data_IF_553958190675
#
_entry.id   IF_553958190675
#
_cell.length_a   1.000
_cell.length_b   1.000
_cell.length_c   1.000
_cell.angle_alpha   90.00
_cell.angle_beta   90.00
_cell.angle_gamma   90.00
#
_symmetry.space_group_name_H-M   'P 1'
#
loop_
_entity.id
_entity.type
_entity.pdbx_description
1 polymer ?
#
# COMPACT_ATOMS: atom_id res chain seq x y z
N UNK A 1 14.04 -4.62 -11.84
CA UNK A 1 13.71 -3.65 -11.44
C UNK A 1 14.00 -3.45 -10.14
N UNK A 2 14.14 -2.74 -9.14
CA UNK A 2 14.06 -2.60 -7.90
C UNK A 2 12.51 -2.78 -7.06
N UNK A 3 12.27 -3.43 -6.50
CA UNK A 3 11.13 -3.87 -6.07
C UNK A 3 10.57 -2.87 -5.07
N UNK A 4 9.29 -2.24 -5.38
CA UNK A 4 8.85 -1.27 -4.49
C UNK A 4 8.62 -1.15 -2.63
N UNK A 5 9.60 -0.57 -2.18
CA UNK A 5 9.56 -1.09 -0.97
C UNK A 5 8.46 -0.18 -0.31
N UNK A 6 8.00 -0.86 0.88
CA UNK A 6 7.24 -0.06 2.18
C UNK A 6 7.68 0.35 3.54
N UNK A 7 7.72 1.36 3.89
CA UNK A 7 8.31 1.42 5.09
C UNK A 7 6.94 1.33 5.88
N UNK A 8 7.25 0.32 6.99
CA UNK A 8 6.21 -0.35 7.73
C UNK A 8 5.91 -0.02 9.33
N UNK A 9 4.57 0.75 9.47
CA UNK A 9 4.65 1.38 11.00
C UNK A 9 4.69 0.60 11.78
N UNK A 10 5.80 0.80 13.07
CA UNK A 10 6.19 -0.19 14.05
C UNK A 10 4.75 0.58 15.07
N UNK A 11 4.43 -0.43 15.66
CA UNK A 11 3.25 -0.08 16.60
C UNK A 11 3.30 0.72 18.00
N UNK A 12 3.99 1.82 17.46
CA UNK A 12 4.47 2.88 18.17
C UNK A 12 6.47 3.28 18.34
N UNK A 13 6.18 4.27 19.28
CA UNK A 13 7.65 5.07 19.45
C UNK A 13 8.74 3.60 20.18
N UNK A 14 8.10 2.34 21.04
CA UNK A 14 9.46 1.48 21.63
C UNK A 14 9.72 0.33 20.39
N UNK A 15 8.78 0.14 19.93
CA UNK A 15 9.60 -1.12 18.16
C UNK A 15 10.01 -0.33 17.27
N UNK A 16 9.91 1.51 17.20
CA UNK A 16 10.67 2.35 16.42
C UNK A 16 11.84 2.25 17.19
N UNK A 17 12.13 2.46 18.24
CA UNK A 17 13.46 2.90 18.53
C UNK A 17 14.05 1.50 19.13
N UNK A 18 13.38 0.05 18.82
CA UNK A 18 14.22 -1.16 19.19
C UNK A 18 15.07 -1.27 17.41
N UNK A 19 14.36 -1.05 16.01
CA UNK A 19 14.87 -0.95 15.21
C UNK A 19 15.74 -0.17 14.75
N UNK A 20 15.59 1.28 15.15
CA UNK A 20 16.34 2.21 15.09
C UNK A 20 17.29 2.06 15.68
N UNK A 21 17.83 1.60 17.07
CA UNK A 21 18.65 1.23 18.04
C UNK A 21 20.20 0.33 17.11
N UNK A 22 20.21 -0.14 15.91
CA UNK A 22 20.88 -0.08 15.16
C UNK A 22 21.51 1.07 14.09
N UNK A 23 21.19 1.66 13.73
CA UNK A 23 20.82 2.74 12.46
C UNK A 23 21.55 4.14 13.29
N UNK A 24 20.84 4.48 14.28
CA UNK A 24 21.33 6.05 15.15
C UNK A 24 21.45 5.96 16.80
N UNK A 25 22.56 6.33 16.64
CA UNK A 25 23.01 7.03 18.51
C UNK A 25 22.03 7.22 19.41
N UNK A 26 22.12 6.25 20.78
CA UNK A 26 21.00 6.44 21.46
C UNK A 26 20.53 8.04 21.77
N UNK A 27 21.58 8.83 22.01
CA UNK A 27 21.39 10.31 22.32
C UNK A 27 20.28 10.64 21.20
N UNK A 28 20.78 10.38 20.24
CA UNK A 28 19.32 10.74 18.86
C UNK A 28 18.22 10.23 19.32
N UNK A 29 18.29 8.78 19.35
CA UNK A 29 16.87 8.29 19.58
C UNK A 29 16.24 9.13 20.46
N UNK A 30 16.93 9.26 21.84
CA UNK A 30 16.17 10.19 23.28
C UNK A 30 15.79 11.19 22.84
N UNK A 31 16.17 12.46 21.44
CA UNK A 31 16.02 13.24 21.21
C UNK A 31 14.84 13.44 20.10
N UNK A 32 14.85 12.07 19.83
CA UNK A 32 13.45 11.89 18.86
C UNK A 32 12.41 11.49 19.84
N UNK A 33 12.37 10.26 20.40
CA UNK A 33 11.22 10.34 21.53
C UNK A 33 10.69 11.60 22.00
N UNK A 34 11.62 12.44 22.65
CA UNK A 34 10.76 13.94 22.75
C UNK A 34 10.21 14.41 22.11
N UNK A 35 10.57 14.47 20.82
CA UNK A 35 10.03 15.42 19.76
C UNK A 35 8.45 14.08 19.06
N UNK A 36 8.61 12.91 19.47
CA UNK A 36 7.70 12.33 19.01
C UNK A 36 6.15 12.73 19.96
N UNK A 37 7.30 12.68 21.56
CA UNK A 37 5.82 13.01 22.50
C UNK A 37 4.97 14.23 22.34
N UNK A 38 5.89 15.16 21.67
CA UNK A 38 6.32 16.54 21.64
C UNK A 38 4.56 16.67 20.44
N UNK A 39 4.79 16.02 19.29
CA UNK A 39 4.21 15.75 18.11
C UNK A 39 2.92 15.27 18.33
N UNK A 40 2.37 14.06 20.02
CA UNK A 40 1.36 13.30 20.41
C UNK A 40 0.81 14.36 20.95
N UNK A 41 1.76 15.51 21.95
CA UNK A 41 0.86 16.37 22.53
C UNK A 41 0.34 17.53 21.81
N UNK A 42 0.12 17.94 20.68
CA UNK A 42 -0.53 18.32 19.60
C UNK A 42 -0.80 17.82 18.55
N UNK A 43 -1.22 16.80 18.10
CA UNK A 43 -2.26 15.79 17.29
C UNK A 43 -3.47 15.31 18.10
N UNK A 44 -3.11 14.95 19.60
CA UNK A 44 -3.86 14.01 20.15
C UNK A 44 -4.73 12.88 19.79
N UNK A 45 -6.02 12.88 19.46
CA UNK A 45 -6.46 11.47 19.37
C UNK A 45 -6.83 11.51 17.55
N UNK A 46 -5.91 12.35 16.61
CA UNK A 46 -6.51 12.65 15.31
C UNK A 46 -5.94 11.22 14.37
N UNK A 47 -7.09 10.97 13.47
CA UNK A 47 -7.13 9.75 13.00
C UNK A 47 -7.07 10.21 11.39
N UNK A 48 -6.28 9.25 10.69
CA UNK A 48 -6.63 9.34 8.77
C UNK A 48 -6.96 9.29 7.98
N UNK A 49 -7.91 9.63 6.98
CA UNK A 49 -8.96 9.02 6.33
C UNK A 49 -8.92 7.95 5.87
N UNK A 50 -8.12 6.99 6.12
CA UNK A 50 -8.47 5.37 5.92
C UNK A 50 -8.33 4.43 7.59
N UNK A 51 -8.54 5.27 8.88
CA UNK A 51 -8.78 5.22 10.05
C UNK A 51 -7.44 4.76 11.19
N UNK A 52 -6.38 5.05 10.35
CA UNK A 52 -5.19 4.58 10.97
C UNK A 52 -4.44 5.66 11.99
N UNK A 53 -4.13 5.91 13.23
CA UNK A 53 -3.52 6.57 13.84
C UNK A 53 -2.77 7.61 13.38
N UNK A 54 -2.36 9.11 13.49
CA UNK A 54 -2.07 9.38 12.58
C UNK A 54 0.04 9.79 12.87
N UNK A 55 0.30 9.40 14.18
CA UNK A 55 1.19 9.06 14.77
C UNK A 55 1.85 8.00 13.57
N UNK A 56 1.20 6.83 12.80
CA UNK A 56 1.98 6.15 11.95
C UNK A 56 2.47 6.45 10.92
N UNK A 57 1.67 7.90 10.51
CA UNK A 57 2.40 8.71 9.27
C UNK A 57 4.31 9.27 9.64
N UNK A 58 3.86 9.61 11.01
CA UNK A 58 5.09 10.67 11.62
C UNK A 58 6.70 9.48 11.81
N UNK A 59 5.80 8.39 12.05
CA UNK A 59 6.96 7.28 12.27
C UNK A 59 7.50 6.78 10.73
N UNK A 60 6.33 6.52 9.94
CA UNK A 60 6.64 6.17 8.48
C UNK A 60 7.67 7.30 7.77
N UNK A 61 7.42 8.76 7.75
CA UNK A 61 8.34 9.46 7.52
C UNK A 61 9.59 9.48 7.51
N UNK A 62 9.99 9.02 9.61
CA UNK A 62 11.03 8.53 9.73
C UNK A 62 12.08 7.36 9.25
N UNK A 63 11.09 6.67 9.04
CA UNK A 63 11.59 5.10 8.61
C UNK A 63 12.03 5.65 7.03
N UNK A 64 11.59 6.58 6.86
CA UNK A 64 12.11 6.64 5.02
C UNK A 64 13.32 7.42 5.44
N UNK A 65 13.64 8.38 6.15
CA UNK A 65 14.51 9.05 6.27
C UNK A 65 15.73 8.14 6.68
N UNK A 66 15.51 7.68 7.73
CA UNK A 66 16.45 6.86 8.19
C UNK A 66 16.99 5.23 7.34
N UNK A 67 15.62 4.74 7.03
CA UNK A 67 16.22 3.26 6.50
C UNK A 67 15.89 3.41 5.20
N UNK A 68 15.40 4.63 4.47
CA UNK A 68 14.99 4.54 2.74
C UNK A 68 16.31 5.33 2.50
N UNK A 69 17.26 6.39 3.41
CA UNK A 69 17.73 7.63 2.68
C UNK A 69 19.29 7.29 3.78
N UNK A 70 19.20 6.42 5.14
CA UNK A 70 20.01 7.00 5.29
C UNK A 70 20.83 8.30 6.08
N UNK A 71 19.67 8.89 6.59
CA UNK A 71 19.46 10.50 7.14
C UNK A 71 20.12 9.93 8.75
N UNK A 72 20.63 10.53 9.43
CA UNK A 72 21.47 10.61 11.00
C UNK A 72 20.76 12.18 11.65
N UNK A 73 20.71 12.98 10.58
CA UNK A 73 20.73 14.22 10.95
C UNK A 73 19.65 14.34 12.25
N UNK A 74 19.86 14.77 13.16
CA UNK A 74 18.74 14.55 14.31
C UNK A 74 17.51 16.05 14.07
N UNK A 75 18.02 17.44 13.69
CA UNK A 75 16.88 18.18 13.06
C UNK A 75 16.14 17.96 12.52
N UNK A 76 16.92 17.53 11.13
CA UNK A 76 15.72 16.75 9.81
C UNK A 76 14.74 15.72 10.55
N UNK A 77 15.29 14.68 11.22
CA UNK A 77 14.68 13.75 12.16
C UNK A 77 13.58 14.18 12.94
N UNK A 78 13.66 15.49 13.77
CA UNK A 78 12.75 15.99 14.13
C UNK A 78 11.53 16.73 13.52
N UNK A 79 12.23 16.71 12.43
CA UNK A 79 11.02 17.84 11.16
C UNK A 79 10.57 16.68 10.87
N UNK A 80 10.99 15.71 10.59
CA UNK A 80 10.06 14.42 10.29
C UNK A 80 8.83 14.38 10.95
N UNK A 81 8.99 14.31 12.19
CA UNK A 81 7.98 13.70 13.30
C UNK A 81 6.93 15.27 13.48
N UNK A 82 7.45 16.45 13.29
CA UNK A 82 6.74 17.51 13.15
C UNK A 82 6.66 18.53 12.16
N UNK A 83 6.44 17.97 10.95
CA UNK A 83 6.55 18.47 9.65
C UNK A 83 4.85 18.95 10.12
N UNK A 84 3.85 18.15 10.09
CA UNK A 84 2.56 18.64 9.78
C UNK A 84 2.06 19.38 10.99
N UNK A 85 2.93 19.64 12.37
CA UNK A 85 2.35 20.06 13.04
C UNK A 85 1.49 21.84 13.29
N UNK A 86 2.29 22.36 12.33
CA UNK A 86 1.86 23.70 12.32
C UNK A 86 0.69 23.85 11.03
N UNK A 87 0.29 22.57 10.18
CA UNK A 87 -0.75 22.68 9.49
C UNK A 87 -2.42 22.21 9.63
N UNK A 88 -1.73 21.18 10.52
CA UNK A 88 -2.97 20.17 11.19
C UNK A 88 -2.99 20.42 12.59
N UNK A 89 -2.68 21.53 13.38
CA UNK A 89 -2.46 22.07 15.08
C UNK A 89 -2.32 22.91 15.11
N UNK A 90 -3.23 23.56 16.30
CA UNK A 90 -2.85 25.05 17.21
C UNK A 90 -0.89 25.21 17.14
N UNK A 91 -0.34 24.22 17.02
CA UNK A 91 0.87 24.48 17.23
C UNK A 91 2.27 25.86 16.74
N UNK A 92 2.50 26.28 17.00
CA UNK A 92 3.32 27.40 16.33
C UNK A 92 4.91 26.60 16.02
N UNK A 93 5.67 28.20 15.11
CA UNK A 93 6.82 27.95 14.81
C UNK A 93 7.94 27.87 15.84
N UNK A 94 7.01 28.95 16.67
CA UNK A 94 7.94 29.58 17.82
C UNK A 94 7.94 28.66 18.91
N UNK A 95 7.14 27.70 19.09
CA UNK A 95 6.99 26.77 20.22
C UNK A 95 7.88 25.60 19.53
N UNK A 96 7.96 25.26 18.43
CA UNK A 96 8.46 24.47 18.15
C UNK A 96 10.21 24.47 17.86
N UNK A 97 10.77 25.92 17.52
CA UNK A 97 12.00 26.54 17.57
C UNK A 97 12.82 26.96 19.27
N UNK A 98 11.31 27.05 20.20
CA UNK A 98 12.25 27.07 21.48
C UNK A 98 12.07 25.32 21.95
N UNK A 99 11.09 24.46 21.59
CA UNK A 99 11.26 22.99 21.95
C UNK A 99 12.89 22.24 21.71
N UNK A 100 12.56 22.73 20.20
CA UNK A 100 13.54 21.51 19.18
C UNK A 100 14.85 22.42 18.56
N UNK A 101 14.75 23.55 18.78
CA UNK A 101 16.00 24.60 18.08
C UNK A 101 15.50 24.92 16.79
N UNK A 102 15.99 26.15 16.63
CA UNK A 102 16.02 26.80 15.57
C UNK A 102 15.78 26.15 13.63
N UNK A 103 16.81 24.94 13.83
CA UNK A 103 16.79 24.22 12.30
C UNK A 103 16.05 23.62 12.28
N UNK A 104 15.02 23.32 13.35
CA UNK A 104 14.20 22.35 13.53
C UNK A 104 13.09 23.04 12.47
N UNK A 105 12.77 24.01 13.48
CA UNK A 105 11.26 24.71 12.81
C UNK A 105 11.82 25.76 11.38
N UNK A 106 12.54 26.28 11.05
CA UNK A 106 13.32 26.15 9.54
C UNK A 106 12.36 25.11 8.64
N UNK A 107 13.19 24.07 9.06
CA UNK A 107 12.56 22.53 8.34
C UNK A 107 11.35 22.49 7.82
N UNK A 108 10.67 22.07 9.45
CA UNK A 108 9.10 21.88 9.09
C UNK A 108 8.22 23.71 8.40
N UNK A 109 8.66 24.89 8.95
CA UNK A 109 8.08 26.25 8.42
C UNK A 109 8.71 26.04 6.58
N UNK A 110 9.52 25.30 6.17
CA UNK A 110 9.77 24.85 4.77
C UNK A 110 8.83 24.31 4.44
N UNK A 111 8.22 23.17 4.74
CA UNK A 111 7.07 21.91 4.38
C UNK A 111 6.20 22.54 4.69
N UNK A 112 5.76 23.43 5.41
CA UNK A 112 4.19 23.81 5.62
C UNK A 112 3.35 24.46 4.67
N UNK A 113 2.14 24.60 4.13
CA UNK A 113 1.31 25.35 3.49
C UNK A 113 1.07 26.80 3.91
N UNK A 114 1.18 28.12 3.31
CA UNK A 114 1.27 29.18 3.93
C UNK A 114 0.49 29.57 3.48
N UNK A 115 -0.52 30.83 3.92
CA UNK A 115 -1.65 31.38 3.05
C UNK A 115 -1.67 31.51 1.51
N UNK A 116 -0.34 32.06 1.21
CA UNK A 116 -0.06 31.91 -0.63
C UNK A 116 -0.48 30.66 -1.30
N UNK A 117 -0.73 30.05 -0.38
CA UNK A 117 -1.69 28.64 -1.10
C UNK A 117 -0.57 27.32 -1.75
N UNK A 118 -1.25 26.58 -2.11
CA UNK A 118 -0.21 25.06 -2.24
C UNK A 118 0.26 25.54 -4.06
N UNK A 119 0.03 26.83 -4.71
CA UNK A 119 0.69 26.50 -6.03
C UNK A 119 1.97 27.31 -5.95
N UNK A 120 2.09 28.08 -4.81
CA UNK A 120 3.12 29.08 -4.53
C UNK A 120 4.17 27.97 -4.07
N UNK A 121 3.64 27.41 -2.63
CA UNK A 121 4.40 26.55 -1.90
C UNK A 121 4.98 25.12 -3.14
N UNK A 122 4.22 24.54 -4.06
CA UNK A 122 4.98 23.96 -4.87
C UNK A 122 6.12 24.66 -5.61
N UNK A 123 5.87 25.82 -6.19
CA UNK A 123 6.74 26.66 -6.44
C UNK A 123 7.95 27.13 -6.21
N UNK A 124 8.02 26.85 -4.82
CA UNK A 124 9.40 27.21 -3.60
C UNK A 124 10.17 25.94 -3.26
N UNK A 125 9.33 24.53 -3.79
CA UNK A 125 10.13 23.48 -3.06
C UNK A 125 11.17 23.34 -4.63
N UNK A 126 11.17 23.84 -5.57
CA UNK A 126 11.63 23.52 -6.73
C UNK A 126 13.06 23.75 -6.68
N UNK A 127 13.50 25.44 -5.70
CA UNK A 127 14.61 25.99 -5.28
C UNK A 127 15.19 25.39 -4.26
N UNK A 128 14.34 24.01 -3.38
CA UNK A 128 14.48 24.74 -1.85
C UNK A 128 16.12 23.72 -1.49
N UNK A 129 16.59 23.70 -0.18
CA UNK A 129 17.60 23.33 0.50
C UNK A 129 17.35 21.74 0.01
N UNK A 130 18.14 20.64 -0.40
CA UNK A 130 18.19 19.35 -0.42
C UNK A 130 17.47 18.63 0.99
N UNK A 131 17.89 18.85 2.25
CA UNK A 131 17.20 18.61 3.66
C UNK A 131 15.28 18.71 3.71
N UNK A 132 14.89 20.11 3.09
CA UNK A 132 13.65 20.38 3.17
C UNK A 132 12.98 19.35 1.93
N UNK A 133 14.18 18.90 0.62
CA UNK A 133 13.61 17.99 -0.61
C UNK A 133 13.43 16.51 0.18
N UNK A 134 14.19 16.45 1.22
CA UNK A 134 14.41 14.82 1.64
C UNK A 134 13.21 14.54 2.31
N UNK A 135 12.97 16.19 3.34
CA UNK A 135 11.86 15.81 3.91
C UNK A 135 10.52 15.67 3.61
N UNK A 136 10.14 16.40 2.27
CA UNK A 136 9.30 16.71 1.45
C UNK A 136 8.22 15.55 1.09
N UNK A 137 9.43 15.16 0.44
CA UNK A 137 9.44 13.31 -0.64
C UNK A 137 9.50 12.89 0.66
N UNK A 138 10.02 12.21 1.69
CA UNK A 138 9.92 10.96 2.67
C UNK A 138 8.18 11.23 3.26
N UNK A 139 7.79 12.86 3.27
CA UNK A 139 6.25 12.50 3.79
C UNK A 139 5.57 12.40 2.47
N UNK A 140 5.55 12.72 1.43
CA UNK A 140 4.88 12.56 0.24
C UNK A 140 4.79 10.84 -0.13
N UNK A 141 6.17 10.61 0.28
CA UNK A 141 6.45 8.71 0.36
C UNK A 141 5.58 7.54 1.05
N UNK A 142 5.16 8.13 2.24
CA UNK A 142 4.69 7.90 3.93
C UNK A 142 3.09 7.55 3.01
N UNK A 143 2.67 8.93 2.51
CA UNK A 143 1.28 9.09 1.82
C UNK A 143 1.11 8.13 0.94
N UNK A 144 1.67 7.95 -0.42
CA UNK A 144 1.79 7.04 -1.05
C UNK A 144 2.18 5.80 -1.59
N UNK A 145 3.07 5.41 -0.54
CA UNK A 145 3.37 4.21 -0.43
C UNK A 145 2.12 2.97 -0.35
N UNK A 146 1.05 3.28 0.01
CA UNK A 146 -0.10 2.53 0.23
C UNK A 146 -1.27 3.09 -0.46
N UNK A 147 -1.21 4.28 -1.31
CA UNK A 147 -2.16 5.07 -1.98
C UNK A 147 -3.53 4.06 -2.84
N UNK A 148 -3.45 2.34 -2.68
CA UNK A 148 -4.59 1.35 -3.18
C UNK A 148 -5.78 1.30 -2.11
N UNK A 149 -5.22 1.77 -0.66
CA UNK A 149 -5.71 1.58 0.58
C UNK A 149 -6.71 2.68 0.50
N UNK A 150 -6.48 4.23 -0.50
CA UNK A 150 -7.73 5.18 -0.32
C UNK A 150 -9.23 4.69 -1.00
N UNK A 151 -10.07 5.07 -0.47
CA UNK A 151 -11.59 4.37 -0.78
C UNK A 151 -12.17 4.90 -2.13
N UNK A 152 -11.62 6.31 -2.43
CA UNK A 152 -11.61 6.89 -3.76
C UNK A 152 -11.02 6.90 -4.65
N UNK A 153 -11.24 5.90 -6.23
CA UNK A 153 -10.35 5.59 -7.14
C UNK A 153 -9.86 7.14 -7.55
N UNK A 154 -11.16 8.16 -7.46
CA UNK A 154 -10.60 9.51 -8.04
C UNK A 154 -9.34 10.12 -7.55
N UNK A 155 -9.79 9.85 -6.26
CA UNK A 155 -8.12 10.44 -5.57
C UNK A 155 -7.34 9.81 -5.63
N UNK A 156 -7.09 7.97 -5.74
CA UNK A 156 -5.95 7.40 -6.21
C UNK A 156 -5.46 8.11 -7.19
N UNK A 157 -5.93 8.40 -8.37
CA UNK A 157 -5.31 8.54 -9.90
C UNK A 157 -5.11 10.02 -10.05
N UNK A 158 -5.99 11.27 -8.90
CA UNK A 158 -5.07 12.43 -8.57
C UNK A 158 -4.01 13.03 -8.13
N UNK A 159 -3.40 11.56 -6.80
CA UNK A 159 -2.55 11.94 -5.80
C UNK A 159 -1.28 10.72 -7.04
N UNK A 160 -1.86 10.02 -7.35
CA UNK A 160 -0.75 9.43 -8.54
C UNK A 160 -0.13 10.56 -9.64
N UNK A 161 -1.49 11.22 -10.45
CA UNK A 161 -0.83 11.87 -11.12
C UNK A 161 0.09 13.53 -10.81
N UNK A 162 -0.20 13.80 -9.84
CA UNK A 162 0.57 15.23 -8.63
C UNK A 162 1.60 14.61 -8.44
N UNK A 163 2.01 13.37 -7.85
CA UNK A 163 3.06 12.35 -7.51
C UNK A 163 4.02 12.70 -8.34
N UNK A 164 3.52 11.60 -9.57
CA UNK A 164 4.25 11.77 -10.92
C UNK A 164 4.91 12.61 -11.95
N UNK A 165 3.95 14.00 -11.65
CA UNK A 165 4.10 15.26 -12.44
C UNK A 165 5.08 16.17 -11.25
N UNK A 166 4.78 16.52 -10.52
CA UNK A 166 5.61 16.89 -9.45
C UNK A 166 6.58 16.90 -8.12
N UNK A 167 6.67 15.51 -8.16
CA UNK A 167 7.73 14.71 -6.92
C UNK A 167 8.12 13.81 -7.47
N UNK A 168 7.94 12.87 -9.01
CA UNK A 168 8.95 12.12 -9.18
C UNK A 168 10.28 13.05 -9.44
N UNK A 169 10.37 13.72 -10.47
CA UNK A 169 11.20 14.76 -10.91
C UNK A 169 12.27 15.59 -9.21
N UNK A 170 11.46 15.81 -8.92
CA UNK A 170 12.33 15.92 -7.47
C UNK A 170 13.37 15.30 -6.49
N UNK A 171 13.19 13.87 -7.01
CA UNK A 171 13.92 12.77 -6.36
C UNK A 171 15.22 12.89 -6.65
N UNK A 172 15.22 13.59 -7.71
CA UNK A 172 16.82 13.91 -8.24
C UNK A 172 18.33 14.04 -7.33
N UNK A 173 17.36 14.56 -6.64
CA UNK A 173 17.88 15.09 -5.33
C UNK A 173 18.43 14.16 -4.47
N UNK A 174 18.47 12.76 -3.99
CA UNK A 174 18.78 11.55 -4.03
C UNK A 174 19.05 10.48 -4.69
N UNK A 175 20.04 9.51 -5.23
CA UNK A 175 19.65 8.22 -5.52
C UNK A 175 18.95 7.09 -5.67
N UNK A 176 18.43 7.35 -4.23
CA UNK A 176 17.83 6.26 -3.27
C UNK A 176 16.30 6.57 -3.30
N UNK A 177 15.97 8.29 -3.30
CA UNK A 177 14.67 8.57 -3.67
C UNK A 177 14.47 8.31 -5.08
N UNK A 178 15.34 8.41 -6.07
CA UNK A 178 15.02 8.58 -7.51
C UNK A 178 14.34 6.71 -7.40
N UNK A 179 15.08 6.00 -7.11
CA UNK A 179 15.18 4.73 -7.27
C UNK A 179 13.60 4.51 -6.55
N UNK A 180 13.06 4.94 -5.32
CA UNK A 180 11.93 4.54 -4.24
C UNK A 180 11.02 5.03 -5.69
N UNK A 181 10.80 6.50 -5.81
CA UNK A 181 9.56 6.68 -6.80
C UNK A 181 10.02 5.73 -7.87
N UNK A 182 11.16 6.01 -8.83
CA UNK A 182 10.46 5.30 -9.94
C UNK A 182 10.32 3.63 -9.74
N UNK A 183 10.38 2.50 -8.84
CA UNK A 183 9.76 1.21 -8.39
C UNK A 183 7.83 1.94 -7.75
N UNK A 184 8.30 2.84 -7.21
CA UNK A 184 6.40 3.14 -6.86
C UNK A 184 5.78 3.42 -8.34
N UNK A 185 6.26 4.69 -8.81
CA UNK A 185 5.55 4.87 -10.15
C UNK A 185 4.97 3.91 -10.98
N UNK A 186 5.87 2.78 -11.18
CA UNK A 186 6.12 1.82 -12.06
C UNK A 186 4.98 0.75 -11.03
N UNK A 187 5.24 0.45 -9.90
CA UNK A 187 4.02 -0.28 -9.60
C UNK A 187 2.18 0.30 -9.08
N UNK A 188 2.55 1.51 -9.67
CA UNK A 188 1.17 2.16 -9.52
C UNK A 188 0.72 2.59 -10.75
N UNK A 189 1.61 2.64 -11.95
CA UNK A 189 0.77 3.20 -13.25
C UNK A 189 -0.52 2.44 -13.46
N UNK A 190 -0.85 1.57 -13.04
CA UNK A 190 -2.69 0.61 -13.17
C UNK A 190 -3.65 2.09 -12.91
N UNK A 191 -3.00 3.17 -12.68
CA UNK A 191 -3.59 4.23 -12.53
C UNK A 191 -3.42 5.50 -13.38
N UNK A 192 -2.57 5.23 -14.25
CA UNK A 192 -2.60 6.14 -15.31
C UNK A 192 -3.87 5.86 -16.41
N UNK A 193 -4.31 4.81 -16.14
CA UNK A 193 -5.76 4.27 -17.19
C UNK A 193 -6.66 3.43 -16.71
N UNK A 194 -7.25 3.03 -17.33
CA UNK A 194 -8.39 1.96 -17.32
C UNK A 194 -7.66 0.46 -17.05
N UNK A 195 -8.25 -0.10 -16.08
CA UNK A 195 -7.53 -1.28 -15.55
C UNK A 195 -8.41 -2.36 -16.70
N UNK A 196 -7.98 -2.02 -17.78
CA UNK A 196 -8.51 -3.29 -19.24
C UNK A 196 -7.35 -4.44 -19.57
N UNK A 197 -6.51 -4.56 -19.50
CA UNK A 197 -5.39 -5.15 -19.79
C UNK A 197 -4.77 -5.72 -18.81
N UNK A 198 -4.31 -7.03 -19.25
CA UNK A 198 -3.54 -7.94 -18.06
C UNK A 198 -2.36 -7.48 -16.95
N UNK A 199 -1.87 -6.53 -17.81
CA UNK A 199 -0.75 -5.95 -17.40
C UNK A 199 -1.01 -4.97 -15.94
N UNK A 200 -1.80 -4.12 -16.17
CA UNK A 200 -2.67 -3.87 -15.41
C UNK A 200 -3.62 -4.35 -14.38
N UNK A 201 -4.19 -5.32 -14.67
CA UNK A 201 -4.75 -6.27 -13.49
C UNK A 201 -3.71 -6.76 -12.95
N UNK A 202 -2.54 -7.60 -12.97
CA UNK A 202 -1.35 -7.61 -12.40
C UNK A 202 -1.17 -7.10 -11.37
N UNK A 203 -0.75 -5.47 -11.99
CA UNK A 203 0.04 -4.17 -11.23
C UNK A 203 -1.00 -3.91 -9.98
N UNK A 204 -2.28 -3.95 -10.21
CA UNK A 204 -3.84 -3.73 -9.02
C UNK A 204 -3.32 -5.04 -8.59
N UNK A 205 -3.46 -6.18 -8.72
CA UNK A 205 -3.24 -7.48 -7.89
C UNK A 205 -2.37 -7.47 -6.80
N UNK A 206 -0.82 -7.03 -7.39
CA UNK A 206 0.34 -6.81 -6.67
C UNK A 206 0.28 -5.69 -5.74
N UNK A 207 -0.98 -4.72 -6.16
CA UNK A 207 -0.93 -3.22 -4.91
C UNK A 207 -2.12 -3.75 -4.14
N UNK A 208 -2.91 -4.34 -4.65
CA UNK A 208 -4.04 -4.40 -3.54
C UNK A 208 -3.66 -5.39 -2.54
N UNK A 209 -2.98 -6.59 -2.61
CA UNK A 209 -2.11 -7.63 -1.80
C UNK A 209 -1.01 -7.79 -1.63
N UNK A 210 -0.41 -6.52 -1.52
CA UNK A 210 0.91 -6.34 -1.38
C UNK A 210 1.41 -6.25 -0.29
N UNK A 211 0.69 -6.17 1.31
CA UNK A 211 0.92 -6.94 2.97
C UNK A 211 -0.02 -7.97 2.97
N UNK A 212 -0.53 -8.46 2.14
CA UNK A 212 -0.78 -9.76 2.23
C UNK A 212 0.03 -11.25 2.10
N UNK A 213 0.24 -12.01 3.03
CA UNK A 213 1.40 -12.57 3.03
C UNK A 213 -0.11 -14.14 3.48
N UNK A 214 0.56 -15.41 2.08
CA UNK A 214 -0.18 -16.88 2.83
C UNK A 214 0.21 -16.88 4.03
N UNK A 215 -0.69 -18.38 3.98
CA UNK A 215 -0.33 -19.78 5.36
C UNK A 215 0.90 -19.81 5.83
N UNK A 216 1.83 -19.84 4.79
CA UNK A 216 3.29 -19.90 4.15
C UNK A 216 4.54 -18.86 4.56
N UNK A 217 3.96 -17.72 4.39
CA UNK A 217 4.61 -16.79 4.96
C UNK A 217 5.05 -16.26 3.49
N UNK A 218 4.59 -16.75 2.61
CA UNK A 218 4.74 -16.56 0.65
C UNK A 218 4.03 -14.80 0.56
N UNK A 219 4.64 -14.02 -0.17
CA UNK A 219 3.83 -12.92 -0.77
C UNK A 219 2.47 -13.36 -1.75
N UNK A 220 1.22 -12.95 -1.05
CA UNK A 220 0.42 -13.81 -1.20
C UNK A 220 -0.10 -13.51 -2.92
N UNK A 221 0.79 -12.04 -3.95
CA UNK A 221 0.43 -12.38 -5.36
C UNK A 221 0.68 -12.98 -5.88
N UNK A 222 1.61 -14.02 -5.45
CA UNK A 222 2.28 -15.35 -5.92
C UNK A 222 0.71 -16.49 -6.50
N UNK A 223 -0.03 -16.03 -5.27
CA UNK A 223 -0.94 -17.35 -5.66
C UNK A 223 -1.86 -16.54 -6.66
N UNK A 224 -2.29 -15.73 -6.82
CA UNK A 224 -3.53 -14.78 -7.74
C UNK A 224 -2.38 -15.29 -9.38
N UNK A 225 -1.36 -14.69 -9.05
CA UNK A 225 -0.20 -14.92 -10.32
C UNK A 225 -0.31 -16.68 -11.16
N UNK A 226 -0.36 -17.27 -9.94
CA UNK A 226 -0.26 -18.91 -9.98
C UNK A 226 -1.67 -19.68 -10.92
N UNK A 227 -2.74 -18.91 -10.16
CA UNK A 227 -4.01 -18.96 -10.62
C UNK A 227 -4.05 -18.29 -12.09
N UNK A 228 -3.89 -17.70 -12.01
CA UNK A 228 -3.83 -16.72 -13.77
C UNK A 228 -3.07 -17.82 -14.83
N UNK A 229 -1.60 -18.41 -14.42
CA UNK A 229 -1.06 -19.19 -15.13
C UNK A 229 -1.55 -20.79 -15.34
N UNK A 230 -2.13 -21.13 -14.89
CA UNK A 230 -2.89 -22.36 -14.64
C UNK A 230 -4.31 -21.91 -15.66
N UNK A 231 -4.91 -20.89 -15.09
CA UNK A 231 -5.88 -20.27 -16.14
C UNK A 231 -5.87 -20.69 -17.64
N UNK A 232 -4.45 -19.70 -17.76
CA UNK A 232 -3.67 -19.32 -19.25
C UNK A 232 -3.47 -21.12 -19.66
N UNK A 233 -3.26 -21.35 -19.11
CA UNK A 233 -2.64 -22.72 -19.67
C UNK A 233 -3.30 -23.76 -20.26
N UNK A 234 -4.71 -23.88 -19.58
CA UNK A 234 -6.19 -24.86 -19.50
C UNK A 234 -6.57 -23.75 -20.51
N UNK A 235 -6.50 -23.20 -21.26
CA UNK A 235 -7.19 -22.20 -22.56
C UNK A 235 -8.05 -21.00 -22.29
N UNK A 236 -7.96 -20.61 -21.22
CA UNK A 236 -8.71 -19.41 -20.41
C UNK A 236 -8.27 -17.79 -21.51
N UNK A 237 -9.18 -17.37 -21.91
CA UNK A 237 -9.47 -16.01 -22.45
C UNK A 237 -8.61 -14.78 -21.25
N UNK A 238 -8.42 -13.82 -22.04
CA UNK A 238 -7.77 -12.66 -21.66
C UNK A 238 -8.68 -12.02 -20.33
N UNK A 239 -9.87 -11.98 -20.17
CA UNK A 239 -11.09 -11.74 -19.22
C UNK A 239 -10.86 -12.61 -17.98
N UNK A 240 -10.80 -13.90 -18.74
CA UNK A 240 -10.80 -14.83 -17.57
C UNK A 240 -9.51 -15.05 -16.72
N UNK A 241 -8.64 -14.90 -17.34
CA UNK A 241 -7.00 -14.32 -17.15
C UNK A 241 -7.04 -13.26 -15.68
N UNK A 242 -7.25 -12.22 -16.02
CA UNK A 242 -7.79 -10.68 -15.69
C UNK A 242 -8.75 -11.73 -13.93
N UNK A 243 -9.86 -12.06 -14.14
CA UNK A 243 -10.43 -12.22 -13.44
C UNK A 243 -9.54 -12.89 -12.04
N UNK A 244 -9.25 -14.06 -12.48
CA UNK A 244 -7.95 -14.92 -11.72
C UNK A 244 -7.00 -14.20 -11.39
N UNK A 245 -6.65 -13.21 -11.76
CA UNK A 245 -5.94 -12.65 -11.10
C UNK A 245 -6.19 -11.25 -9.92
N UNK A 246 -7.49 -11.26 -10.13
CA UNK A 246 -8.35 -10.11 -9.36
C UNK A 246 -9.24 -11.05 -8.33
N UNK A 247 -9.41 -12.14 -8.37
CA UNK A 247 -10.03 -13.43 -7.70
C UNK A 247 -10.18 -12.93 -6.43
N UNK A 248 -9.25 -13.15 -5.63
CA UNK A 248 -9.44 -12.59 -4.31
C UNK A 248 -9.67 -11.34 -3.81
N UNK A 249 -9.23 -10.41 -4.51
CA UNK A 249 -9.28 -8.63 -4.22
C UNK A 249 -10.39 -8.44 -3.19
N UNK A 250 -11.51 -8.73 -3.94
CA UNK A 250 -12.26 -8.29 -2.68
C UNK A 250 -12.70 -9.48 -1.76
N UNK A 251 -12.59 -10.55 -1.34
CA UNK A 251 -12.51 -11.54 -0.82
C UNK A 251 -11.46 -11.64 0.83
N UNK A 252 -10.51 -10.68 0.22
CA UNK A 252 -8.85 -10.72 1.20
C UNK A 252 -8.12 -9.38 1.14
N UNK A 253 -9.05 -8.53 0.61
CA UNK A 253 -8.52 -7.44 0.78
C UNK A 253 -9.21 -6.36 1.04
N UNK A 254 -9.21 -4.56 1.96
CA UNK A 254 -9.89 -3.71 1.67
C UNK A 254 -10.89 -3.10 0.19
N UNK A 255 -10.43 -3.86 -0.74
CA UNK A 255 -11.19 -3.89 -2.18
C UNK A 255 -12.14 -4.06 -2.60
N UNK A 256 -13.00 -3.13 -3.10
CA UNK A 256 -14.37 -3.08 -3.21
C UNK A 256 -14.68 -3.49 -4.82
N UNK A 257 -15.84 -3.83 -4.90
CA UNK A 257 -16.13 -4.19 -6.66
C UNK A 257 -16.24 -2.76 -7.05
N UNK A 258 -17.33 -1.90 -6.73
CA UNK A 258 -17.26 -0.78 -6.95
C UNK A 258 -16.11 0.21 -7.48
N UNK A 259 -14.71 -0.19 -6.52
CA UNK A 259 -13.25 0.62 -6.78
C UNK A 259 -12.52 -0.32 -8.17
N UNK A 260 -13.46 -2.13 -8.51
CA UNK A 260 -12.74 -2.47 -9.46
C UNK A 260 -13.64 -1.73 -10.84
N UNK A 261 -14.84 -1.02 -10.83
CA UNK A 261 -15.75 -0.38 -11.94
C UNK A 261 -15.03 0.51 -12.31
N UNK A 262 -14.46 1.15 -10.84
CA UNK A 262 -14.20 2.89 -11.06
C UNK A 262 -12.66 2.51 -11.36
N UNK A 263 -11.68 1.82 -11.40
CA UNK A 263 -10.61 1.54 -12.28
C UNK A 263 -10.90 1.20 -13.18
N UNK A 264 -11.81 0.96 -14.01
CA UNK A 264 -12.00 0.49 -15.55
C UNK A 264 -11.73 -1.13 -15.74
N UNK A 265 -12.49 -1.74 -14.51
CA UNK A 265 -11.81 -3.00 -14.79
C UNK A 265 -12.93 -3.42 -15.79
N UNK A 266 -13.38 -4.64 -17.43
CA UNK A 266 -14.33 -4.13 -18.22
C UNK A 266 -15.14 -5.26 -17.09
N UNK A 267 -17.02 -5.21 -17.01
CA UNK A 267 -17.47 -5.70 -16.62
C UNK A 267 -17.67 -7.34 -16.83
N UNK A 268 -16.99 -8.12 -17.36
CA UNK A 268 -17.10 -8.95 -17.88
C UNK A 268 -15.78 -9.73 -16.64
N UNK A 269 -14.87 -9.06 -16.24
CA UNK A 269 -14.02 -9.76 -15.08
C UNK A 269 -14.75 -9.15 -14.09
N UNK A 270 -15.18 -8.07 -13.93
CA UNK A 270 -16.23 -8.03 -12.49
C UNK A 270 -17.05 -8.38 -11.99
N UNK A 271 -17.58 -8.92 -13.05
CA UNK A 271 -18.99 -9.96 -12.91
C UNK A 271 -18.54 -11.71 -12.35
N UNK A 272 -16.90 -11.60 -12.86
CA UNK A 272 -16.62 -13.20 -12.66
C UNK A 272 -15.79 -12.61 -11.06
N UNK A 273 -15.25 -11.45 -10.92
CA UNK A 273 -14.62 -11.84 -9.69
C UNK A 273 -15.88 -11.66 -8.45
N UNK A 274 -17.06 -11.13 -8.52
CA UNK A 274 -18.47 -11.02 -7.75
C UNK A 274 -18.52 -12.21 -7.87
N UNK A 275 -18.63 -13.11 -8.19
CA UNK A 275 -19.07 -14.84 -8.84
C UNK A 275 -18.04 -15.71 -7.84
N UNK A 276 -16.80 -15.05 -7.94
CA UNK A 276 -15.89 -15.87 -7.48
C UNK A 276 -15.60 -15.46 -5.65
N UNK A 277 -16.27 -14.28 -5.13
CA UNK A 277 -16.59 -13.90 -3.63
C UNK A 277 -17.57 -14.25 -3.28
N UNK A 278 -17.41 -14.93 -2.23
CA UNK A 278 -18.07 -15.35 -1.10
C UNK A 278 -18.53 -14.21 -0.20
N UNK A 279 -20.19 -14.66 -0.09
CA UNK A 279 -20.75 -13.12 0.30
C UNK A 279 -20.86 -13.98 2.07
N UNK A 280 -21.22 -12.81 3.11
CA UNK A 280 -21.20 -12.84 4.58
C UNK A 280 -22.65 -13.85 4.50
N UNK A 281 -22.36 -15.17 4.92
CA UNK A 281 -23.90 -15.69 5.60
C UNK A 281 -24.22 -16.64 4.73
N UNK A 282 -23.57 -16.44 2.68
CA UNK A 282 -24.28 -17.18 2.00
C UNK A 282 -23.71 -19.01 1.81
N UNK A 283 -24.57 -19.40 1.70
CA UNK A 283 -24.42 -21.52 2.13
C UNK A 283 -23.34 -21.96 1.10
N UNK A 284 -22.79 -22.54 0.86
CA UNK A 284 -21.74 -23.03 0.71
C UNK A 284 -22.51 -23.04 -1.49
N UNK A 285 -23.34 -24.12 -1.30
CA UNK A 285 -24.09 -24.74 -2.14
C UNK A 285 -24.53 -23.52 -3.79
N UNK A 286 -25.33 -22.54 -2.74
CA UNK A 286 -25.74 -21.44 -2.85
C UNK A 286 -24.70 -20.62 -3.67
N UNK A 287 -23.12 -20.54 -3.13
CA UNK A 287 -22.07 -19.83 -3.84
C UNK A 287 -21.74 -20.68 -5.17
N UNK A 288 -21.95 -22.08 -5.33
CA UNK A 288 -21.14 -22.82 -6.13
C UNK A 288 -22.35 -22.45 -7.20
N UNK A 289 -23.34 -22.32 -6.76
CA UNK A 289 -24.55 -22.30 -7.68
C UNK A 289 -24.39 -20.87 -8.66
N UNK A 290 -23.89 -20.09 -7.90
CA UNK A 290 -23.98 -18.69 -8.57
C UNK A 290 -22.80 -18.30 -9.59
N UNK A 291 -21.53 -19.21 -8.80
CA UNK A 291 -20.08 -19.38 -9.70
C UNK A 291 -20.45 -19.98 -10.99
N UNK A 292 -21.22 -21.20 -10.82
CA UNK A 292 -21.50 -21.96 -12.42
C UNK A 292 -22.24 -21.43 -13.42
N UNK A 293 -23.24 -20.42 -12.99
CA UNK A 293 -24.60 -19.43 -13.62
C UNK A 293 -23.52 -18.31 -14.25
N UNK A 294 -22.64 -17.90 -13.69
CA UNK A 294 -21.82 -16.45 -13.95
C UNK A 294 -20.85 -17.01 -15.21
N UNK A 295 -20.98 -17.00 -16.91
CA UNK A 295 -20.18 -16.97 -18.01
C UNK A 295 -18.82 -16.47 -17.36
N UNK A 296 -17.63 -17.51 -17.76
CA UNK A 296 -16.57 -17.44 -17.55
C UNK A 296 -16.21 -17.64 -16.15
N UNK A 297 -16.90 -18.13 -15.21
CA UNK A 297 -16.02 -18.03 -13.73
C UNK A 297 -15.39 -19.06 -13.56
N UNK A 298 -16.09 -20.85 -14.21
CA UNK A 298 -15.86 -21.81 -13.82
C UNK A 298 -14.26 -22.38 -14.22
N UNK A 299 -14.03 -21.61 -15.35
CA UNK A 299 -12.52 -21.96 -15.27
C UNK A 299 -11.23 -20.74 -14.24
N UNK A 300 -12.09 -20.15 -13.63
CA UNK A 300 -11.11 -19.78 -12.94
C UNK A 300 -11.14 -19.98 -11.40
N UNK A 301 -11.95 -20.47 -11.11
CA UNK A 301 -12.34 -21.33 -9.86
C UNK A 301 -11.45 -22.62 -10.11
N UNK A 302 -11.62 -23.40 -11.19
CA UNK A 302 -10.78 -24.80 -10.80
C UNK A 302 -9.40 -24.20 -10.84
N UNK A 303 -8.54 -23.18 -11.48
CA UNK A 303 -7.05 -22.52 -11.72
C UNK A 303 -6.88 -22.32 -10.22
N UNK A 304 -7.96 -21.53 -9.65
CA UNK A 304 -7.74 -21.28 -7.80
C UNK A 304 -7.36 -22.77 -7.41
N UNK A 305 -8.37 -23.79 -7.48
CA UNK A 305 -8.49 -25.11 -6.92
C UNK A 305 -7.56 -26.11 -7.07
N UNK A 306 -6.91 -25.64 -8.39
CA UNK A 306 -5.74 -26.61 -8.58
C UNK A 306 -4.87 -26.33 -8.29
N UNK A 307 -4.51 -24.54 -8.23
CA UNK A 307 -3.23 -23.74 -7.56
C UNK A 307 -3.44 -24.20 -5.95
N UNK A 308 -4.47 -23.72 -5.34
CA UNK A 308 -4.23 -24.29 -4.13
C UNK A 308 -4.02 -25.91 -3.31
N UNK A 309 -4.47 -26.43 -4.41
CA UNK A 309 -3.76 -28.57 -4.21
C UNK A 309 -2.73 -28.96 -4.77
N UNK A 310 -2.03 -27.89 -5.46
CA UNK A 310 -0.64 -28.46 -5.72
C UNK A 310 0.31 -29.29 -4.34
N UNK A 311 0.98 -30.40 -5.17
CA UNK A 311 1.72 -30.80 -3.90
C UNK A 311 2.38 -29.93 -3.27
N UNK A 312 3.57 -29.13 -3.74
CA UNK A 312 3.88 -28.02 -3.15
C UNK A 312 3.66 -27.29 -2.14
N UNK A 313 2.52 -26.64 -2.33
CA UNK A 313 1.82 -26.18 -1.13
C UNK A 313 1.14 -26.90 -0.23
N UNK A 314 0.38 -27.87 -0.92
CA UNK A 314 0.08 -28.73 -0.09
C UNK A 314 0.81 -29.71 1.32
N UNK A 315 2.29 -29.67 0.90
CA UNK A 315 3.14 -30.38 1.91
C UNK A 315 3.57 -29.35 2.67
N UNK A 316 3.17 -28.12 2.52
CA UNK A 316 3.32 -27.41 3.85
C UNK A 316 2.16 -27.12 4.77
N UNK A 317 1.21 -27.89 5.17
CA UNK A 317 -0.18 -28.19 5.56
C UNK A 317 -0.15 -29.31 6.74
N UNK A 318 -1.17 -29.00 7.98
CA UNK A 318 -0.99 -30.51 8.74
C UNK A 318 -1.79 -31.48 7.88
N UNK A 319 -1.93 -32.66 8.27
CA UNK A 319 -2.98 -33.56 7.46
C UNK A 319 -4.29 -33.37 7.75
N UNK A 320 -4.86 -32.82 8.81
CA UNK A 320 -5.99 -32.75 9.31
C UNK A 320 -6.67 -31.77 8.55
N UNK A 321 -5.90 -30.42 7.78
CA UNK A 321 -6.06 -29.52 7.39
C UNK A 321 -6.23 -29.82 5.26
N UNK A 322 -5.04 -30.91 4.88
CA UNK A 322 -4.96 -31.69 3.74
C UNK A 322 -6.29 -31.96 3.81
N UNK A 323 -6.59 -33.25 4.60
CA UNK A 323 -8.15 -33.65 4.10
C UNK A 323 -9.33 -33.15 4.04
N UNK A 324 -9.51 -32.51 5.18
CA UNK A 324 -10.43 -31.29 5.01
C UNK A 324 -10.55 -30.24 3.36
N UNK A 325 -9.47 -29.41 3.35
CA UNK A 325 -9.44 -29.45 1.90
C UNK A 325 -9.18 -30.24 0.38
N UNK A 326 -9.14 -31.11 0.69
CA UNK A 326 -9.34 -32.50 -0.38
C UNK A 326 -10.89 -32.23 -0.64
N UNK A 327 -11.38 -32.90 0.58
CA UNK A 327 -13.47 -33.17 0.70
C UNK A 327 -13.78 -31.73 -0.30
N UNK A 328 -13.35 -30.96 0.70
CA UNK A 328 -13.94 -29.24 -0.04
C UNK A 328 -13.66 -28.88 -1.57
N UNK A 329 -12.72 -29.21 -2.26
CA UNK A 329 -12.59 -29.19 -3.38
C UNK A 329 -12.94 -30.41 -4.00
N UNK A 330 -13.39 -31.71 -3.71
CA UNK A 330 -13.52 -32.72 -4.66
C UNK A 330 -15.19 -32.56 -4.73
N UNK A 331 -16.26 -31.44 -3.48
CA UNK A 331 -17.51 -31.14 -3.84
C UNK A 331 -17.64 -30.21 -4.76
N UNK A 332 -16.30 -29.27 -4.47
CA UNK A 332 -16.68 -28.11 -5.67
C UNK A 332 -16.14 -28.40 -7.13
N UNK A 333 -15.14 -29.19 -7.58
CA UNK A 333 -15.39 -29.78 -8.48
C UNK A 333 -16.40 -30.29 -9.24
N UNK A 334 -17.26 -31.76 -8.24
CA UNK A 334 -18.39 -32.18 -8.44
C UNK A 334 -19.31 -31.42 -9.08
N UNK A 335 -19.55 -30.28 -8.80
CA UNK A 335 -20.63 -28.91 -8.91
C UNK A 335 -20.28 -27.84 -9.97
N UNK A 336 -18.76 -27.95 -10.32
CA UNK A 336 -18.53 -27.39 -11.52
C UNK A 336 -18.26 -28.06 -12.73
N UNK A 337 -18.69 -29.58 -12.68
CA UNK A 337 -18.36 -30.47 -13.38
C UNK A 337 -20.22 -30.63 -14.39
N UNK A 338 -21.10 -29.81 -13.45
CA UNK A 338 -22.12 -30.18 -14.17
C UNK A 338 -22.82 -28.83 -14.92
#
# INVERSE_FOLDING_TARGET
>A
MADMRVFAGWDGWPAAEEDLNGRLPRAVLAELEVAFEGALEWHGGQVRPAGEAYWEHLLQVVDVLVSGLGVTDVDLLRAGLLHDVVEDTDGTLEEVAARFGERTAELVGAVTIGPEGRTAYLGRLAGASRDVLLLKLSDRYSNVQRLHTHPRVAKQRSYYAETVERFVPMAVVDNRLKELYAAWAAAYSYLDGPVDTLEAADQLAAAVHREQVDKSGEPYVLHVRGAAEIARRDGADEYQQMAALLHDSVEDTSCTLTQLTDLGVPPPVVEMVDALTRRPGEHHDDYLARLVRTPGAVPVKRADIEHNSSPARRSRLDAETQERLRKKYAHALEVLDR
#
